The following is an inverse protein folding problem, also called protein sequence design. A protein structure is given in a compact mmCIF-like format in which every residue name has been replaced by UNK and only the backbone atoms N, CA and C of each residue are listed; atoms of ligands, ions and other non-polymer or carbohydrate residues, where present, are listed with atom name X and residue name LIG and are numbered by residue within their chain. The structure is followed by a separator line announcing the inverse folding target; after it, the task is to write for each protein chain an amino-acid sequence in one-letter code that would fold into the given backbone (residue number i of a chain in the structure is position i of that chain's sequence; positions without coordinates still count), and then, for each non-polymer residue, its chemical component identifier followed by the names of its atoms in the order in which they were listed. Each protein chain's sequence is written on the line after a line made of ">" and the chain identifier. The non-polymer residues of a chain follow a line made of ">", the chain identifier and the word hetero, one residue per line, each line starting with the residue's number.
data_IF_225608302045
#
_entry.id   IF_225608302045
#
_cell.length_a   1.000
_cell.length_b   1.000
_cell.length_c   1.000
_cell.angle_alpha   90.00
_cell.angle_beta   90.00
_cell.angle_gamma   90.00
#
_symmetry.space_group_name_H-M   'P 1'
#
loop_
_entity.id
_entity.type
_entity.pdbx_description
1 polymer ?
#
# COMPACT_ATOMS: atom_id res chain seq x y z
N UNK A 1 57.36 8.36 47.89
CA UNK A 1 56.66 7.14 47.25
C UNK A 1 55.20 7.31 47.74
N UNK A 2 54.63 7.85 46.96
CA UNK A 2 52.91 8.34 47.03
C UNK A 2 51.75 7.12 46.20
N UNK A 3 51.27 6.40 46.69
CA UNK A 3 50.49 4.95 46.51
C UNK A 3 49.21 5.91 46.02
N UNK A 4 48.81 5.71 44.28
CA UNK A 4 47.86 6.58 43.55
C UNK A 4 46.66 5.40 43.90
N UNK A 5 45.62 5.59 44.10
CA UNK A 5 44.22 4.89 44.55
C UNK A 5 43.47 4.32 42.98
N UNK A 6 43.74 3.01 42.99
CA UNK A 6 42.63 2.39 41.62
C UNK A 6 41.09 2.62 41.85
N UNK A 7 40.43 3.63 40.60
CA UNK A 7 39.12 3.82 40.39
C UNK A 7 38.47 2.84 39.71
N UNK A 8 37.66 2.00 40.52
CA UNK A 8 37.22 0.64 40.06
C UNK A 8 35.62 1.49 39.89
N UNK A 9 35.71 1.03 38.05
CA UNK A 9 34.88 1.56 37.25
C UNK A 9 33.51 0.26 37.76
N UNK A 10 32.40 0.92 37.97
CA UNK A 10 31.53 -0.28 38.25
C UNK A 10 30.92 -0.32 37.32
N UNK A 11 30.62 -1.69 36.49
CA UNK A 11 30.02 -1.86 35.26
C UNK A 11 28.58 -1.68 35.18
N UNK A 12 28.31 -1.20 34.71
CA UNK A 12 26.59 -0.43 34.58
C UNK A 12 25.94 -1.98 33.70
N UNK A 13 25.01 -2.35 35.27
CA UNK A 13 24.00 -3.56 34.50
C UNK A 13 23.16 -3.15 33.94
N UNK A 14 22.90 -3.88 32.45
CA UNK A 14 22.08 -3.41 31.24
C UNK A 14 20.97 -3.62 31.83
N UNK A 15 20.22 -2.58 32.17
CA UNK A 15 18.69 -2.53 32.59
C UNK A 15 17.75 -3.88 31.86
N UNK A 16 17.33 -4.58 32.38
CA UNK A 16 16.08 -5.40 31.98
C UNK A 16 15.29 -5.06 31.06
N UNK A 17 15.34 -5.47 30.00
CA UNK A 17 14.36 -5.28 28.78
C UNK A 17 12.54 -5.11 29.14
N UNK A 18 12.67 -3.66 29.04
CA UNK A 18 10.86 -3.45 29.32
C UNK A 18 9.83 -4.34 28.61
N UNK A 19 9.55 -5.32 29.20
CA UNK A 19 8.44 -6.34 28.40
C UNK A 19 7.36 -5.39 28.12
N UNK A 20 7.23 -4.65 26.99
CA UNK A 20 5.72 -4.32 26.72
C UNK A 20 4.87 -5.15 26.41
N UNK A 21 3.58 -5.40 27.16
CA UNK A 21 2.49 -6.69 27.11
C UNK A 21 1.83 -6.12 25.72
N UNK A 22 1.79 -7.35 24.94
CA UNK A 22 0.83 -6.79 23.45
C UNK A 22 -0.65 -6.53 23.99
N UNK A 23 -0.74 -5.06 22.72
CA UNK A 23 -1.87 -4.72 22.68
C UNK A 23 -3.17 -5.83 22.70
N UNK A 24 -4.19 -5.57 22.94
CA UNK A 24 -5.50 -6.40 22.88
C UNK A 24 -5.65 -6.69 21.26
N UNK A 25 -5.51 -5.74 20.36
CA UNK A 25 -5.85 -5.71 18.73
C UNK A 25 -4.60 -5.74 18.13
N UNK A 26 -3.09 -6.40 18.79
CA UNK A 26 -2.18 -6.47 18.01
C UNK A 26 -2.27 -7.14 16.64
N UNK A 27 -1.57 -7.04 15.44
CA UNK A 27 -1.95 -7.79 14.73
C UNK A 27 -1.34 -9.02 13.92
N UNK A 28 0.00 -8.88 15.12
CA UNK A 28 1.60 -9.51 14.63
C UNK A 28 0.89 -10.97 14.87
N UNK A 29 1.32 -11.73 14.15
CA UNK A 29 1.10 -13.16 13.82
C UNK A 29 2.37 -13.66 14.72
N UNK A 30 2.15 -14.88 15.22
CA UNK A 30 2.88 -15.43 15.97
C UNK A 30 4.18 -16.16 14.65
N UNK A 31 5.05 -16.97 15.06
CA UNK A 31 6.26 -16.86 13.93
C UNK A 31 7.21 -15.26 13.66
N UNK A 32 6.30 -14.21 14.19
CA UNK A 32 7.16 -12.87 13.68
C UNK A 32 7.86 -12.43 14.88
N UNK A 33 9.01 -11.73 13.97
CA UNK A 33 10.28 -11.27 15.09
C UNK A 33 9.49 -10.30 16.60
N UNK A 34 8.65 -9.63 15.72
CA UNK A 34 7.91 -8.80 16.52
C UNK A 34 7.80 -9.21 17.63
N UNK A 35 6.46 -10.35 18.01
CA UNK A 35 5.64 -11.22 18.51
C UNK A 35 6.83 -11.30 19.86
N UNK A 36 7.93 -11.52 19.65
CA UNK A 36 8.76 -11.92 20.34
C UNK A 36 9.09 -10.97 21.59
N UNK A 37 9.21 -10.15 20.89
CA UNK A 37 9.51 -8.22 21.50
C UNK A 37 8.13 -8.01 22.52
N UNK A 38 7.33 -8.35 22.72
CA UNK A 38 5.83 -8.88 23.36
C UNK A 38 5.93 -9.66 24.39
N UNK A 39 7.26 -10.28 24.30
CA UNK A 39 7.43 -11.35 25.79
C UNK A 39 6.54 -12.85 25.19
N UNK A 40 5.88 -13.29 23.76
CA UNK A 40 5.60 -14.32 23.23
C UNK A 40 7.38 -15.43 23.60
N UNK A 41 6.95 -16.64 24.32
CA UNK A 41 7.92 -17.55 24.60
C UNK A 41 7.73 -18.67 23.18
N UNK A 42 6.90 -18.65 22.50
CA UNK A 42 7.16 -19.81 21.78
C UNK A 42 8.71 -19.81 20.67
N UNK A 43 8.65 -21.13 20.32
CA UNK A 43 10.14 -20.93 19.85
C UNK A 43 10.23 -20.59 18.88
N UNK A 44 9.31 -20.81 17.74
CA UNK A 44 8.98 -20.37 16.19
C UNK A 44 9.52 -18.60 16.59
N UNK A 45 8.99 -17.44 17.53
CA UNK A 45 8.82 -16.42 17.62
C UNK A 45 10.58 -15.97 18.10
N UNK A 46 10.78 -16.76 19.33
CA UNK A 46 12.32 -16.51 19.30
C UNK A 46 13.23 -16.72 18.53
N UNK A 47 13.02 -17.71 17.37
CA UNK A 47 13.84 -18.69 16.46
C UNK A 47 13.58 -17.05 15.35
N UNK A 48 12.46 -16.54 15.27
CA UNK A 48 12.19 -15.41 14.23
C UNK A 48 12.99 -14.18 14.75
N UNK A 49 13.06 -13.65 16.09
CA UNK A 49 13.61 -12.78 16.08
C UNK A 49 15.12 -12.98 16.02
N UNK A 50 15.71 -13.99 16.96
CA UNK A 50 17.27 -14.34 16.62
C UNK A 50 17.73 -14.11 14.89
N UNK A 51 16.98 -14.84 14.14
CA UNK A 51 17.32 -14.48 13.15
C UNK A 51 17.26 -12.99 12.82
N UNK A 52 16.54 -12.07 12.89
CA UNK A 52 16.67 -10.94 12.50
C UNK A 52 17.49 -10.22 13.40
N UNK A 53 17.48 -10.97 14.57
CA UNK A 53 19.22 -9.88 15.37
C UNK A 53 20.67 -10.28 14.46
N UNK A 54 20.66 -11.41 13.66
CA UNK A 54 21.76 -11.88 13.56
C UNK A 54 22.01 -11.35 12.04
N UNK A 55 20.45 -11.25 10.84
CA UNK A 55 20.75 -10.31 10.20
C UNK A 55 21.33 -8.77 10.21
N UNK A 56 21.07 -7.95 11.27
CA UNK A 56 21.04 -6.17 11.52
C UNK A 56 22.31 -6.34 11.96
N UNK A 57 23.00 -7.44 12.79
CA UNK A 57 24.65 -7.81 12.63
C UNK A 57 25.27 -8.09 12.03
N UNK A 58 24.96 -9.06 10.91
CA UNK A 58 25.74 -8.97 9.87
C UNK A 58 25.68 -7.67 9.23
N UNK A 59 24.45 -7.19 8.87
CA UNK A 59 23.84 -5.75 7.73
C UNK A 59 25.09 -4.64 8.39
N UNK A 60 25.47 -4.23 10.35
CA UNK A 60 26.10 -3.60 10.62
C UNK A 60 27.75 -3.51 10.34
N UNK A 61 27.90 -5.03 10.34
CA UNK A 61 29.23 -5.67 10.31
C UNK A 61 29.53 -5.33 8.45
N UNK A 62 29.02 -5.36 7.69
CA UNK A 62 28.78 -4.74 5.91
C UNK A 62 29.06 -3.18 5.42
N UNK A 63 28.85 -2.32 6.78
CA UNK A 63 28.68 -1.33 6.56
C UNK A 63 27.16 -0.33 6.18
N UNK A 64 25.91 -1.25 6.05
CA UNK A 64 24.87 -0.97 5.36
C UNK A 64 23.91 0.00 6.33
N UNK A 65 23.21 0.78 5.67
CA UNK A 65 22.59 1.62 6.81
C UNK A 65 21.45 0.83 7.14
N UNK A 66 21.11 1.03 8.78
CA UNK A 66 19.78 0.22 8.96
C UNK A 66 18.44 1.14 8.66
N UNK A 67 18.83 2.34 7.76
CA UNK A 67 17.37 2.97 7.58
C UNK A 67 17.73 3.03 6.05
N UNK A 68 16.93 3.15 5.29
CA UNK A 68 16.98 3.51 3.80
C UNK A 68 15.25 4.31 3.14
N UNK A 69 15.73 5.63 2.43
CA UNK A 69 14.69 5.83 1.41
C UNK A 69 13.66 4.62 1.15
N UNK A 70 12.46 4.98 1.21
CA UNK A 70 11.15 3.97 1.21
C UNK A 70 10.82 4.24 -0.65
N UNK A 71 11.01 4.94 -1.23
CA UNK A 71 11.08 4.69 -2.62
C UNK A 71 10.89 3.44 -3.23
N UNK A 72 11.90 2.86 -3.37
CA UNK A 72 12.28 1.40 -4.33
C UNK A 72 11.30 0.66 -3.45
N UNK A 73 10.67 0.44 -2.34
CA UNK A 73 9.56 -0.53 -1.82
C UNK A 73 8.03 0.14 -1.96
N UNK A 74 8.01 1.61 -2.24
CA UNK A 74 6.69 2.27 -2.07
C UNK A 74 6.40 1.88 -3.82
N UNK A 75 7.99 1.96 -4.89
CA UNK A 75 6.81 1.40 -6.21
C UNK A 75 6.91 0.00 -6.75
N UNK A 76 7.48 -0.65 -5.73
CA UNK A 76 7.33 -1.86 -5.84
C UNK A 76 5.83 -2.29 -5.50
N UNK A 77 5.45 -1.89 -4.39
CA UNK A 77 4.64 -1.88 -3.42
C UNK A 77 2.67 -1.59 -4.44
N UNK A 78 3.50 -0.48 -5.17
CA UNK A 78 2.39 -0.11 -5.90
C UNK A 78 2.71 -0.87 -7.27
N UNK A 79 3.53 -1.41 -7.66
CA UNK A 79 3.49 -2.78 -8.95
C UNK A 79 2.74 -3.78 -8.43
N UNK A 80 2.88 -4.73 -7.35
CA UNK A 80 2.17 -5.72 -6.72
C UNK A 80 0.81 -5.05 -6.58
N UNK A 81 -0.03 -3.92 -6.21
CA UNK A 81 -1.61 -3.91 -6.52
C UNK A 81 -1.80 -3.19 -7.51
N UNK A 82 -0.94 -2.95 -8.79
CA UNK A 82 -1.20 -2.94 -10.56
C UNK A 82 -1.96 -4.40 -10.35
N UNK A 83 -1.55 -5.56 -9.79
CA UNK A 83 -1.35 -6.89 -10.10
C UNK A 83 -2.35 -7.56 -9.56
N UNK A 84 -3.23 -6.74 -8.71
CA UNK A 84 -4.24 -7.20 -7.82
C UNK A 84 -4.03 -7.33 -6.59
N UNK A 85 -2.87 -7.27 -5.93
CA UNK A 85 -2.70 -7.72 -4.54
C UNK A 85 -3.42 -6.57 -4.15
N UNK A 86 -3.98 -6.73 -2.45
CA UNK A 86 -4.07 -5.76 -1.50
C UNK A 86 -2.88 -5.43 -0.73
N UNK A 87 -3.52 -4.08 -0.15
CA UNK A 87 -2.30 -4.15 0.82
C UNK A 87 -1.75 -5.13 2.16
N UNK A 88 -3.48 -5.75 2.41
CA UNK A 88 -3.53 -6.98 3.46
C UNK A 88 -2.65 -7.95 3.13
N UNK A 89 -3.14 -8.31 1.44
CA UNK A 89 -1.64 -9.43 1.17
C UNK A 89 -0.86 -9.43 1.13
N UNK A 90 -0.23 -7.74 0.86
CA UNK A 90 1.11 -7.63 0.87
C UNK A 90 1.67 -7.92 1.96
N UNK A 91 1.38 -7.12 2.86
CA UNK A 91 1.33 -7.02 4.12
C UNK A 91 1.65 -8.81 5.10
N UNK A 92 0.54 -9.49 4.49
CA UNK A 92 0.61 -10.62 5.03
C UNK A 92 2.22 -11.81 4.39
N UNK A 93 2.10 -11.15 3.15
CA UNK A 93 3.38 -12.02 2.56
C UNK A 93 4.70 -11.16 2.88
N UNK A 94 4.66 -10.12 3.00
CA UNK A 94 5.69 -9.59 3.64
C UNK A 94 6.51 -9.78 5.29
N UNK A 95 5.44 -10.22 6.20
CA UNK A 95 4.90 -10.46 7.09
C UNK A 95 5.38 -9.48 8.18
N UNK A 96 4.47 -8.23 7.63
CA UNK A 96 4.88 -6.68 7.65
C UNK A 96 3.10 -6.26 8.13
N UNK A 97 3.14 -5.01 9.14
CA UNK A 97 1.55 -4.89 9.48
C UNK A 97 1.38 -4.15 8.16
N UNK A 98 -0.12 -4.23 8.16
CA UNK A 98 -1.01 -3.75 7.17
C UNK A 98 -1.18 -2.27 7.68
N UNK A 99 -0.98 -1.25 8.40
CA UNK A 99 -0.39 0.20 8.83
C UNK A 99 0.99 0.86 8.12
N UNK A 100 1.95 -0.09 8.31
CA UNK A 100 3.26 -0.26 7.93
C UNK A 100 2.98 -0.24 6.21
N UNK A 101 2.42 -0.80 5.35
CA UNK A 101 2.04 -1.10 3.73
C UNK A 101 1.39 0.04 3.38
N UNK A 102 0.18 0.36 4.21
CA UNK A 102 -0.14 1.79 3.45
C UNK A 102 0.22 2.83 3.82
N UNK A 103 1.24 3.07 4.80
CA UNK A 103 2.14 4.73 5.30
C UNK A 103 2.97 4.25 3.88
N UNK A 104 3.95 3.16 3.37
CA UNK A 104 4.29 2.91 2.49
C UNK A 104 3.83 3.35 1.15
N UNK A 105 3.10 2.65 0.52
CA UNK A 105 1.88 2.93 -0.79
C UNK A 105 1.65 4.76 -0.59
N UNK A 106 1.73 5.50 0.82
CA UNK A 106 1.34 7.10 0.29
C UNK A 106 2.53 7.93 0.47
N UNK A 107 3.57 7.04 0.81
CA UNK A 107 4.92 7.79 -0.38
C UNK A 107 4.92 8.79 -0.81
N UNK A 108 4.95 9.94 -1.17
CA UNK A 108 4.20 10.85 -2.83
C UNK A 108 5.78 10.51 -3.66
N UNK A 109 5.45 10.41 -4.89
CA UNK A 109 6.64 10.39 -5.64
C UNK A 109 7.62 12.16 -5.38
N UNK A 110 8.85 11.79 -5.68
CA UNK A 110 10.41 12.20 -5.13
C UNK A 110 10.28 13.68 -4.69
N UNK A 111 9.99 13.90 -3.75
CA UNK A 111 10.57 15.80 -3.41
C UNK A 111 10.12 15.71 -2.55
N UNK A 112 9.11 15.27 -1.71
CA UNK A 112 8.75 15.56 -0.18
C UNK A 112 9.49 14.65 0.84
N UNK A 113 9.99 15.43 1.26
CA UNK A 113 10.38 14.62 2.99
C UNK A 113 9.80 13.89 4.14
N UNK A 114 10.23 12.42 3.09
CA UNK A 114 9.45 11.10 3.88
C UNK A 114 10.42 10.23 4.53
N UNK A 115 9.76 10.07 5.99
CA UNK A 115 10.88 8.64 6.75
C UNK A 115 11.36 7.66 6.31
N UNK A 116 12.77 7.85 6.13
CA UNK A 116 13.30 6.98 5.95
C UNK A 116 12.66 5.56 6.53
N UNK A 117 12.78 4.36 6.15
CA UNK A 117 11.92 2.83 6.78
C UNK A 117 13.75 2.18 7.12
N UNK A 118 12.84 1.00 7.75
CA UNK A 118 13.87 0.35 8.13
C UNK A 118 14.43 -0.56 7.20
N UNK A 119 15.59 -0.55 6.59
CA UNK A 119 15.96 -1.21 5.60
C UNK A 119 15.66 -2.92 5.10
N UNK A 120 15.30 -4.00 6.51
CA UNK A 120 14.75 -5.08 6.15
C UNK A 120 13.32 -4.72 6.32
N UNK A 121 12.36 -3.49 6.27
CA UNK A 121 11.12 -3.37 5.17
C UNK A 121 11.01 -3.25 4.32
N UNK A 122 12.16 -2.76 3.44
CA UNK A 122 12.10 -2.69 1.77
C UNK A 122 12.55 -3.79 1.99
N UNK A 123 13.28 -4.54 2.11
CA UNK A 123 13.82 -6.01 1.26
C UNK A 123 12.51 -6.95 1.70
N UNK A 124 11.86 -7.11 2.76
CA UNK A 124 10.69 -7.76 2.76
C UNK A 124 9.49 -7.48 1.72
N UNK A 125 9.66 -6.16 1.54
CA UNK A 125 8.75 -5.85 0.46
C UNK A 125 9.02 -6.31 -0.81
N UNK A 126 10.25 -5.46 -0.94
CA UNK A 126 11.01 -5.96 -2.52
C UNK A 126 11.34 -7.74 -2.90
N UNK A 127 11.31 -8.60 -1.67
CA UNK A 127 11.20 -9.52 -1.76
C UNK A 127 9.97 -10.62 -2.18
N UNK A 128 8.60 -9.79 -2.25
CA UNK A 128 7.58 -10.51 -2.68
C UNK A 128 7.53 -11.03 -4.35
N UNK A 129 7.08 -12.22 -4.60
CA UNK A 129 7.25 -12.27 -6.39
C UNK A 129 6.20 -11.69 -6.65
N UNK A 130 5.97 -10.67 -8.01
CA UNK A 130 5.08 -10.71 -8.46
C UNK A 130 4.24 -11.64 -9.17
N UNK A 131 2.64 -11.95 -8.88
CA UNK A 131 1.86 -12.67 -8.69
C UNK A 131 1.81 -12.84 -10.86
N UNK A 132 1.67 -14.03 -11.40
CA UNK A 132 1.66 -14.36 -12.89
C UNK A 132 0.47 -13.83 -12.55
N UNK A 133 -0.76 -14.13 -11.77
CA UNK A 133 -2.23 -13.36 -12.43
C UNK A 133 -2.84 -12.15 -12.10
N UNK A 134 -3.04 -11.38 -13.03
CA UNK A 134 -3.77 -10.01 -12.47
C UNK A 134 -4.90 -10.17 -11.83
N UNK A 135 -5.41 -11.41 -11.59
CA UNK A 135 -6.87 -11.79 -10.13
C UNK A 135 -6.16 -11.22 -9.14
N UNK A 136 -7.23 -10.39 -8.04
CA UNK A 136 -6.97 -10.04 -6.73
C UNK A 136 -7.84 -11.22 -6.10
N UNK A 137 -6.49 -12.04 -5.52
CA UNK A 137 -6.30 -12.94 -4.05
C UNK A 137 -7.40 -12.86 -3.18
N UNK A 138 -7.92 -11.04 -3.18
CA UNK A 138 -8.67 -10.94 -1.88
C UNK A 138 -9.07 -9.81 -2.16
N UNK A 139 -10.57 -9.13 -1.37
CA UNK A 139 -11.43 -8.56 -1.11
C UNK A 139 -11.08 -7.50 -0.24
N UNK A 140 -9.99 -6.69 -1.19
CA UNK A 140 -9.46 -5.22 -0.25
C UNK A 140 -10.06 -4.29 -1.22
N UNK A 141 -9.98 -3.00 -0.28
CA UNK A 141 -10.33 -1.73 -0.23
C UNK A 141 -9.79 -0.50 -0.52
N UNK A 142 -9.42 -0.14 -1.54
CA UNK A 142 -8.21 1.12 -1.88
C UNK A 142 -9.06 2.33 -1.74
N UNK A 143 -8.58 3.70 -1.97
CA UNK A 143 -8.89 4.67 -2.33
C UNK A 143 -9.42 4.91 -3.57
N UNK A 144 -10.64 5.64 -3.62
CA UNK A 144 -11.57 6.34 -5.13
C UNK A 144 -11.02 7.59 -5.95
N UNK A 145 -10.09 7.83 -5.38
CA UNK A 145 -9.54 9.12 -5.80
C UNK A 145 -8.93 8.62 -7.48
N UNK A 146 -8.20 7.83 -7.69
CA UNK A 146 -7.92 7.81 -8.85
C UNK A 146 -9.20 7.30 -9.74
N UNK A 147 -9.83 5.81 -9.55
CA UNK A 147 -10.68 6.00 -9.92
C UNK A 147 -11.78 7.00 -10.40
N UNK A 148 -12.91 8.10 -9.01
CA UNK A 148 -13.33 8.92 -9.88
C UNK A 148 -12.75 9.88 -11.09
N UNK A 149 -11.76 10.07 -10.72
CA UNK A 149 -10.28 10.71 -11.96
C UNK A 149 -11.08 10.05 -13.02
N UNK A 150 -10.32 8.98 -13.03
CA UNK A 150 -10.40 8.18 -14.91
C UNK A 150 -12.23 8.57 -14.86
N UNK A 151 -13.05 7.83 -14.51
CA UNK A 151 -14.23 8.03 -14.40
C UNK A 151 -14.86 9.17 -14.93
N UNK A 152 -14.12 10.60 -14.55
CA UNK A 152 -14.65 11.68 -14.64
C UNK A 152 -13.93 11.97 -15.97
N UNK A 153 -12.69 11.39 -16.49
CA UNK A 153 -11.73 11.56 -18.12
C UNK A 153 -13.06 11.00 -18.77
N UNK A 154 -13.17 9.83 -18.66
CA UNK A 154 -14.51 9.61 -19.57
C UNK A 154 -15.38 10.21 -19.64
N UNK A 155 -16.14 10.54 -18.70
CA UNK A 155 -17.38 11.52 -19.12
C UNK A 155 -16.77 12.90 -19.53
N UNK A 156 -15.58 13.16 -19.61
CA UNK A 156 -15.09 14.91 -20.38
C UNK A 156 -14.89 14.32 -22.07
N UNK A 157 -14.78 12.78 -22.24
CA UNK A 157 -14.62 12.59 -23.33
C UNK A 157 -16.37 12.29 -23.71
N UNK A 158 -17.14 11.72 -23.49
CA UNK A 158 -18.71 11.85 -23.29
C UNK A 158 -19.17 10.45 -23.71
N UNK A 159 -17.93 9.65 -22.61
CA UNK A 159 -19.19 8.43 -21.80
C UNK A 159 -19.97 8.27 -21.29
N UNK A 160 -21.76 8.28 -21.05
CA UNK A 160 -22.20 8.23 -20.23
C UNK A 160 -22.15 6.73 -19.07
N UNK A 161 -22.74 7.08 -18.09
CA UNK A 161 -22.23 6.48 -16.76
C UNK A 161 -23.24 4.78 -16.90
N UNK A 162 -23.90 5.13 -17.87
CA UNK A 162 -25.35 3.64 -18.33
C UNK A 162 -24.27 2.60 -18.85
N UNK A 163 -23.55 3.03 -20.24
CA UNK A 163 -22.77 2.52 -21.14
C UNK A 163 -21.30 2.11 -20.33
N UNK A 164 -20.88 3.33 -19.54
CA UNK A 164 -19.65 2.79 -18.46
C UNK A 164 -19.83 1.08 -18.00
N UNK A 165 -21.54 1.40 -16.87
CA UNK A 165 -21.89 0.70 -15.96
C UNK A 165 -21.85 -1.09 -16.63
N UNK A 166 -22.43 -1.37 -17.96
CA UNK A 166 -23.09 -2.26 -18.59
C UNK A 166 -21.69 -2.73 -18.78
N UNK A 167 -20.14 -2.01 -19.39
CA UNK A 167 -19.24 -2.57 -19.72
C UNK A 167 -18.25 -2.94 -18.31
N UNK A 168 -18.16 -2.27 -17.14
CA UNK A 168 -17.89 -2.86 -15.95
C UNK A 168 -19.16 -3.93 -15.05
N UNK A 169 -20.30 -4.57 -15.73
CA UNK A 169 -21.26 -4.85 -14.96
C UNK A 169 -21.19 -4.79 -13.94
N UNK A 170 -21.60 -3.80 -13.57
CA UNK A 170 -22.34 -2.92 -12.26
C UNK A 170 -23.43 -1.86 -13.15
N UNK A 171 -24.01 -1.37 -11.56
CA UNK A 171 -25.44 -0.53 -11.52
C UNK A 171 -24.76 1.08 -12.52
N UNK A 172 -25.43 1.75 -12.87
CA UNK A 172 -25.19 3.26 -13.19
C UNK A 172 -24.96 3.72 -12.04
N UNK A 173 -25.99 3.93 -11.53
CA UNK A 173 -25.38 4.94 -10.10
C UNK A 173 -24.06 4.40 -9.32
N UNK A 174 -23.96 2.95 -9.06
CA UNK A 174 -22.31 3.15 -9.06
C UNK A 174 -21.35 3.55 -9.31
N UNK A 175 -21.36 3.74 -10.72
CA UNK A 175 -20.50 4.75 -11.50
C UNK A 175 -20.49 5.72 -11.22
N UNK A 176 -21.64 6.43 -10.89
CA UNK A 176 -21.81 8.09 -10.33
C UNK A 176 -21.41 8.18 -9.18
N UNK A 177 -21.69 7.05 -8.38
CA UNK A 177 -21.31 7.38 -6.76
C UNK A 177 -19.90 7.02 -6.65
N UNK A 178 -19.03 6.14 -7.41
CA UNK A 178 -17.38 6.30 -7.15
C UNK A 178 -16.43 7.08 -7.89
N UNK A 179 -17.76 8.07 -9.19
CA UNK A 179 -16.87 9.75 -9.20
C UNK A 179 -16.95 10.55 -8.49
N UNK A 180 -18.41 10.94 -7.56
CA UNK A 180 -18.59 11.96 -6.87
C UNK A 180 -18.22 11.73 -5.45
N UNK A 181 -18.61 10.64 -4.76
CA UNK A 181 -19.08 10.97 -3.26
C UNK A 181 -18.01 9.42 -2.68
N UNK A 182 -17.70 8.66 -3.44
CA UNK A 182 -17.23 7.67 -2.80
C UNK A 182 -15.58 7.29 -2.50
N UNK A 183 -15.30 7.47 -1.07
CA UNK A 183 -13.97 7.15 -0.52
C UNK A 183 -13.31 6.18 -1.33
N UNK A 184 -13.89 5.15 -0.84
CA UNK A 184 -13.27 3.81 -1.07
C UNK A 184 -13.80 2.80 -1.80
N UNK A 185 -13.27 1.75 -2.79
CA UNK A 185 -14.01 1.32 -3.85
C UNK A 185 -13.34 -0.25 -3.50
N UNK A 186 -14.07 -1.36 -3.71
CA UNK A 186 -13.10 -2.57 -3.69
C UNK A 186 -11.88 -2.80 -4.77
N UNK A 187 -10.84 -3.09 -4.31
CA UNK A 187 -9.88 -3.05 -5.56
C UNK A 187 -10.20 -3.66 -6.97
N UNK A 188 -10.73 -5.04 -6.89
CA UNK A 188 -10.86 -5.27 -8.25
C UNK A 188 -12.28 -4.15 -9.34
N UNK A 189 -13.17 -3.71 -8.67
CA UNK A 189 -13.68 -2.68 -9.36
C UNK A 189 -12.59 -1.45 -9.89
N UNK A 190 -11.65 -1.19 -8.76
CA UNK A 190 -10.81 0.07 -9.11
C UNK A 190 -9.99 -0.49 -10.01
N UNK A 191 -9.50 -1.71 -10.52
CA UNK A 191 -8.98 -2.33 -11.93
C UNK A 191 -9.20 -2.67 -13.16
N UNK A 192 -10.62 -2.58 -12.97
CA UNK A 192 -11.59 -2.89 -13.89
C UNK A 192 -11.83 -1.51 -14.64
N UNK A 193 -12.26 -0.62 -13.78
CA UNK A 193 -12.44 0.82 -14.59
C UNK A 193 -10.45 1.56 -14.87
N UNK A 194 -9.60 1.16 -14.41
CA UNK A 194 -8.31 1.03 -14.57
C UNK A 194 -8.25 0.68 -15.90
N UNK A 195 -8.61 -0.35 -16.36
CA UNK A 195 -8.41 -1.06 -17.61
C UNK A 195 -9.89 -0.51 -18.62
N UNK A 196 -10.95 0.08 -18.62
CA UNK A 196 -11.44 0.38 -19.07
C UNK A 196 -11.42 1.70 -19.45
N UNK A 197 -10.53 2.63 -18.97
CA UNK A 197 -10.11 3.98 -19.01
C UNK A 197 -9.46 3.65 -20.00
N UNK A 198 -8.06 2.78 -20.16
CA UNK A 198 -7.08 3.05 -21.31
C UNK A 198 -7.71 1.91 -22.37
N UNK A 199 -8.91 1.38 -22.28
CA UNK A 199 -9.31 0.99 -23.81
C UNK A 199 -10.29 2.07 -24.21
N UNK A 200 -10.60 3.12 -23.57
CA UNK A 200 -11.54 3.61 -24.03
C UNK A 200 -11.35 5.35 -24.18
N UNK A 201 -10.40 5.39 -23.48
CA UNK A 201 -9.60 6.82 -23.62
C UNK A 201 -9.05 7.18 -25.42
N UNK A 202 -9.53 7.96 -26.05
CA UNK A 202 -9.45 8.31 -27.22
C UNK A 202 -10.10 7.58 -28.30
N UNK A 203 -11.20 6.81 -28.07
CA UNK A 203 -12.12 6.40 -29.11
C UNK A 203 -13.60 6.97 -28.45
N UNK A 204 -13.94 7.57 -30.15
CA UNK A 204 -15.37 8.48 -29.50
C UNK A 204 -16.84 7.54 -29.33
N UNK A 205 -17.00 7.57 -28.52
CA UNK A 205 -18.40 7.04 -27.78
C UNK A 205 -19.39 6.85 -28.68
N UNK A 206 -19.27 7.70 -30.07
CA UNK A 206 -20.08 7.76 -31.12
C UNK A 206 -20.09 6.14 -31.95
N UNK A 207 -18.71 6.32 -32.26
CA UNK A 207 -18.29 5.03 -33.05
C UNK A 207 -18.64 3.48 -32.60
N UNK A 208 -18.93 3.75 -31.14
CA UNK A 208 -18.80 2.76 -30.11
C UNK A 208 -20.75 2.70 -30.06
N UNK A 209 -21.58 3.19 -30.30
CA UNK A 209 -22.98 2.91 -30.58
C UNK A 209 -23.77 4.33 -29.70
N UNK A 210 -22.83 4.79 -28.84
CA UNK A 210 -23.82 6.05 -28.06
C UNK A 210 -24.81 7.18 -28.69
N UNK A 211 -25.07 7.06 -29.04
CA UNK A 211 -26.09 7.90 -29.73
C UNK A 211 -25.27 9.88 -29.08
N UNK A 212 -25.04 10.65 -30.15
CA UNK A 212 -24.51 11.56 -30.30
C UNK A 212 -25.14 12.52 -29.47
N UNK A 213 -26.52 12.68 -29.00
CA UNK A 213 -27.22 13.45 -27.77
C UNK A 213 -26.70 13.09 -26.61
N UNK A 214 -26.40 12.12 -26.16
CA UNK A 214 -26.47 11.41 -25.26
C UNK A 214 -24.77 11.40 -24.74
N UNK A 215 -23.63 11.48 -25.49
CA UNK A 215 -22.49 12.17 -25.23
C UNK A 215 -22.46 13.37 -25.36
N UNK A 216 -22.62 14.22 -25.87
CA UNK A 216 -23.14 16.04 -26.02
C UNK A 216 -23.48 16.07 -24.44
N UNK A 217 -24.51 15.38 -24.15
CA UNK A 217 -24.98 15.84 -22.36
C UNK A 217 -24.53 15.70 -21.43
N UNK A 218 -23.35 14.27 -22.02
CA UNK A 218 -22.55 14.01 -20.82
C UNK A 218 -21.44 15.15 -20.81
N UNK A 219 -20.72 15.35 -21.93
CA UNK A 219 -19.63 16.65 -21.57
C UNK A 219 -20.17 17.69 -21.12
N UNK A 220 -21.81 18.28 -21.79
CA UNK A 220 -21.52 19.39 -20.81
C UNK A 220 -21.69 19.12 -19.75
N UNK A 221 -22.54 18.50 -18.92
CA UNK A 221 -22.53 18.15 -17.02
C UNK A 221 -21.58 17.79 -16.95
N UNK A 222 -19.97 17.22 -16.91
CA UNK A 222 -19.15 16.89 -16.88
C UNK A 222 -17.79 18.64 -16.95
N UNK A 223 -18.26 18.85 -18.51
CA UNK A 223 -17.45 20.44 -17.86
C UNK A 223 -18.31 21.41 -16.61
N UNK A 224 -19.88 21.40 -16.21
CA UNK A 224 -20.46 22.33 -15.37
C UNK A 224 -19.58 22.01 -14.07
N UNK A 225 -19.20 20.83 -14.09
CA UNK A 225 -19.12 19.79 -12.39
C UNK A 225 -17.17 20.43 -12.87
N UNK A 226 -16.84 20.55 -13.76
CA UNK A 226 -15.18 21.16 -13.40
C UNK A 226 -15.11 22.45 -13.14
N UNK A 227 -16.03 23.27 -13.39
CA UNK A 227 -16.38 24.40 -12.59
C UNK A 227 -17.05 24.83 -11.33
N UNK A 228 -17.06 24.17 -10.66
CA UNK A 228 -17.76 23.78 -9.21
C UNK A 228 -16.82 23.55 -8.17
N UNK A 229 -16.15 22.97 -8.79
CA UNK A 229 -14.89 22.13 -7.51
C UNK A 229 -13.06 22.57 -7.73
#
# INVERSE_FOLDING_TARGET
>A
MPFSPEHSDGAAVPAAPVIQRRPQQSAVRHGQASCADYGCTRTECRQAALRARRQRRQDRLRGLPARIPPYAAARWAVRLRERGMSAQDIADRAGLSVTLIRRILRVPEQGQATRDIARMTADAVLGIPLPTRREPSAPGLTSATESSRLLADLARAGWPAAALAQRLGVRARTVAEVREKRRRLRLDLALRIRRLHRELIGIDPVTQGVRPADAARVRTAAARHSLRG
#
